data_IF_893211711971
#
_entry.id   IF_893211711971
#
_cell.length_a   1.000
_cell.length_b   1.000
_cell.length_c   1.000
_cell.angle_alpha   90.00
_cell.angle_beta   90.00
_cell.angle_gamma   90.00
#
_symmetry.space_group_name_H-M   'P 1'
#
loop_
_entity.id
_entity.type
_entity.pdbx_description
1 polymer ?
#
# COMPACT_ATOMS: atom_id res chain seq x y z
N UNK A 1 10.46 -15.48 5.10
CA UNK A 1 11.39 -14.54 5.41
C UNK A 1 10.70 -13.20 5.60
N UNK A 2 10.68 -11.99 6.79
CA UNK A 2 10.06 -11.10 6.42
C UNK A 2 10.99 -10.46 5.08
N UNK A 3 10.26 -9.61 4.61
CA UNK A 3 11.03 -8.75 3.51
C UNK A 3 10.42 -7.31 4.04
N UNK A 4 11.09 -6.43 5.08
CA UNK A 4 11.39 -5.63 5.33
C UNK A 4 12.95 -5.15 5.68
N UNK A 5 13.20 -4.22 4.62
CA UNK A 5 14.27 -3.32 4.95
C UNK A 5 13.34 -1.82 5.28
N UNK A 6 13.49 -0.95 6.24
CA UNK A 6 12.63 0.31 6.40
C UNK A 6 13.67 1.15 5.87
N UNK A 7 15.14 1.07 5.66
CA UNK A 7 15.91 2.08 4.67
C UNK A 7 15.90 1.97 3.76
N UNK A 8 15.05 0.85 3.16
CA UNK A 8 14.25 1.26 1.39
C UNK A 8 13.40 2.34 1.22
N UNK A 9 12.50 2.20 2.29
CA UNK A 9 11.10 2.84 2.29
C UNK A 9 11.94 4.38 1.53
N UNK A 10 12.79 4.98 1.69
CA UNK A 10 12.58 5.94 1.29
C UNK A 10 13.02 6.35 0.04
N UNK A 11 13.49 5.43 -0.28
CA UNK A 11 14.12 4.82 -2.08
C UNK A 11 12.96 4.45 -3.03
N UNK A 12 11.58 4.12 -2.23
CA UNK A 12 10.65 3.85 -3.29
C UNK A 12 10.19 2.08 -3.07
N UNK A 13 10.86 1.72 -1.78
CA UNK A 13 11.16 0.27 -1.26
C UNK A 13 9.67 0.80 -0.53
N UNK A 14 9.29 -1.01 -0.15
CA UNK A 14 8.20 -1.35 1.03
C UNK A 14 8.78 -2.29 2.11
N UNK A 15 8.01 -2.34 2.79
CA UNK A 15 8.48 -3.45 3.92
C UNK A 15 6.87 -3.92 4.06
N UNK A 16 6.45 -5.50 4.10
CA UNK A 16 5.59 -6.27 4.09
C UNK A 16 5.89 -7.41 4.90
N UNK A 17 4.70 -7.54 6.46
CA UNK A 17 5.37 -8.46 7.32
C UNK A 17 4.24 -9.38 7.78
N UNK A 18 4.21 -10.15 7.49
CA UNK A 18 2.79 -11.83 7.81
C UNK A 18 2.88 -11.30 9.19
N UNK A 19 1.52 -11.20 9.58
CA UNK A 19 1.11 -11.32 11.46
C UNK A 19 0.67 -12.03 11.69
N UNK A 20 0.83 -12.42 13.03
CA UNK A 20 -0.12 -13.72 13.69
C UNK A 20 -1.52 -13.82 13.08
N UNK A 21 -2.06 -14.85 12.86
CA UNK A 21 -3.62 -15.42 12.87
C UNK A 21 -4.23 -15.47 13.96
N UNK A 22 -3.75 -14.87 14.88
CA UNK A 22 -4.12 -15.09 16.60
C UNK A 22 -4.93 -13.53 17.55
N UNK A 23 -4.96 -13.67 18.56
CA UNK A 23 -5.38 -12.79 18.83
C UNK A 23 -4.05 -11.59 19.66
N UNK A 24 -3.09 -12.36 19.58
CA UNK A 24 -1.98 -11.17 19.59
C UNK A 24 -1.46 -10.59 18.19
N UNK A 25 -2.07 -10.96 16.89
CA UNK A 25 -1.77 -9.86 15.95
C UNK A 25 -2.17 -8.34 16.11
N UNK A 26 -3.26 -7.84 17.17
CA UNK A 26 -2.54 -6.30 17.08
C UNK A 26 -1.83 -5.93 17.68
N UNK A 27 -1.39 -6.23 18.71
CA UNK A 27 0.14 -6.01 19.41
C UNK A 27 1.20 -6.24 18.27
N UNK A 28 1.24 -7.20 17.67
CA UNK A 28 2.27 -7.56 16.55
C UNK A 28 2.26 -6.27 16.04
N UNK A 29 1.35 -5.69 15.37
CA UNK A 29 1.21 -4.73 14.15
C UNK A 29 1.51 -3.20 14.65
N UNK A 30 0.94 -2.81 16.06
CA UNK A 30 1.89 -2.16 16.80
C UNK A 30 3.24 -2.23 17.39
N UNK A 31 3.54 -3.24 17.64
CA UNK A 31 5.35 -3.56 17.81
C UNK A 31 6.04 -3.02 15.99
N UNK A 32 5.63 -4.11 15.20
CA UNK A 32 5.93 -3.25 13.77
C UNK A 32 6.17 -2.43 12.96
N UNK A 33 5.31 -1.37 13.38
CA UNK A 33 4.95 -0.25 13.08
C UNK A 33 5.92 0.84 14.03
N UNK A 34 5.61 0.69 15.04
CA UNK A 34 6.31 1.90 15.97
C UNK A 34 7.73 1.47 15.53
N UNK A 35 8.63 -0.11 15.37
CA UNK A 35 9.98 -0.43 15.18
C UNK A 35 10.31 0.47 13.39
N UNK A 36 9.34 0.18 13.03
CA UNK A 36 9.27 0.84 11.59
C UNK A 36 9.32 2.62 11.26
N UNK A 37 8.88 2.73 12.41
CA UNK A 37 8.71 4.69 12.19
C UNK A 37 9.74 5.20 13.33
N UNK A 38 9.87 4.43 14.11
CA UNK A 38 11.67 5.15 15.12
C UNK A 38 12.56 5.08 13.98
N UNK A 39 12.49 3.78 13.37
CA UNK A 39 13.77 3.80 11.92
C UNK A 39 14.09 4.67 11.11
N UNK A 40 12.84 5.38 10.91
CA UNK A 40 12.40 5.92 9.64
C UNK A 40 12.36 7.78 10.26
N UNK A 41 12.60 8.10 12.06
CA UNK A 41 13.12 8.86 12.42
C UNK A 41 11.87 9.37 12.57
N UNK A 42 10.73 9.04 12.91
CA UNK A 42 9.08 9.40 13.59
C UNK A 42 9.62 10.43 14.74
N UNK A 43 8.98 11.40 15.25
CA UNK A 43 8.40 11.81 16.38
C UNK A 43 7.63 10.97 17.33
N UNK A 44 7.29 10.93 18.32
CA UNK A 44 6.87 9.78 19.25
C UNK A 44 5.10 9.87 19.20
N UNK A 45 4.42 11.38 19.02
CA UNK A 45 3.05 11.68 18.65
C UNK A 45 2.69 10.91 17.53
N UNK A 46 3.09 10.61 15.95
CA UNK A 46 2.45 10.33 15.13
C UNK A 46 2.89 8.69 15.19
N UNK A 47 4.03 8.13 16.17
CA UNK A 47 3.98 6.87 16.17
C UNK A 47 2.87 6.33 17.61
N UNK A 48 2.44 7.36 18.32
CA UNK A 48 1.35 6.79 18.89
C UNK A 48 -0.35 6.26 18.14
N UNK A 49 -0.28 7.46 17.38
CA UNK A 49 -1.42 7.75 16.52
C UNK A 49 -1.23 6.48 15.73
N UNK A 50 -0.20 5.91 15.06
CA UNK A 50 0.20 4.73 13.71
C UNK A 50 -0.23 3.68 14.89
N UNK A 51 0.25 3.26 16.30
CA UNK A 51 0.22 2.41 16.94
C UNK A 51 -1.58 2.07 17.38
N UNK A 52 -2.94 3.28 17.38
CA UNK A 52 -3.88 2.76 17.83
C UNK A 52 -4.62 2.55 16.37
N UNK A 53 -4.35 3.52 15.11
CA UNK A 53 -4.97 3.46 13.74
C UNK A 53 -4.69 1.46 13.39
N UNK A 54 -3.46 1.39 13.74
CA UNK A 54 -3.45 -0.20 13.55
C UNK A 54 -3.72 -1.16 13.93
N UNK A 55 -3.71 -0.78 15.30
CA UNK A 55 -4.05 -2.05 15.97
C UNK A 55 -5.97 -1.79 15.25
N UNK A 56 -6.36 -0.83 15.22
CA UNK A 56 -8.39 -0.84 15.03
C UNK A 56 -7.82 -1.98 13.30
N UNK A 57 -6.88 -1.39 12.41
CA UNK A 57 -7.30 -2.38 11.48
C UNK A 57 -6.47 -3.54 11.16
N UNK A 58 -6.04 -3.97 12.24
CA UNK A 58 -5.66 -5.06 12.34
C UNK A 58 -6.46 -6.16 13.23
N UNK A 59 -7.27 -5.83 14.43
CA UNK A 59 -8.45 -6.26 14.71
C UNK A 59 -9.52 -6.68 13.76
N UNK A 60 -10.00 -5.51 12.83
CA UNK A 60 -10.89 -5.48 12.27
C UNK A 60 -10.40 -7.10 11.31
N UNK A 61 -9.38 -6.98 10.33
CA UNK A 61 -8.90 -7.58 9.41
C UNK A 61 -8.53 -9.04 10.64
N UNK A 62 -8.43 -9.23 11.79
CA UNK A 62 -8.41 -10.79 12.22
C UNK A 62 -10.06 -11.04 12.48
N UNK A 63 -11.28 -9.97 13.10
CA UNK A 63 -12.25 -10.42 13.39
C UNK A 63 -13.19 -10.82 12.40
N UNK A 64 -12.72 -10.57 11.06
CA UNK A 64 -13.13 -10.60 9.96
C UNK A 64 -12.79 -11.76 9.11
N UNK A 65 -11.49 -11.75 9.56
CA UNK A 65 -11.29 -13.19 8.93
C UNK A 65 -12.01 -14.78 9.13
N UNK A 66 -12.87 -14.91 7.60
CA UNK A 66 -13.61 -16.19 8.01
C UNK A 66 -12.60 -17.74 8.19
N UNK A 67 -11.36 -17.55 7.96
CA UNK A 67 -10.62 -18.61 7.92
C UNK A 67 -9.51 -18.92 8.64
N UNK A 68 -9.35 -19.78 9.59
CA UNK A 68 -7.87 -19.83 10.77
C UNK A 68 -6.79 -19.37 10.13
N UNK A 69 -6.93 -19.97 8.67
CA UNK A 69 -5.28 -20.43 8.14
C UNK A 69 -4.80 -18.81 7.42
N UNK A 70 -5.59 -17.57 6.79
CA UNK A 70 -4.96 -16.73 6.06
C UNK A 70 -4.85 -15.28 7.13
N UNK A 71 -3.57 -15.51 7.39
CA UNK A 71 -2.81 -14.80 8.49
C UNK A 71 -2.94 -13.09 7.52
N UNK A 72 -3.47 -11.89 8.36
CA UNK A 72 -3.11 -10.85 7.91
C UNK A 72 -1.71 -10.20 7.34
N UNK A 73 -1.35 -9.34 6.45
CA UNK A 73 -0.13 -8.54 5.94
C UNK A 73 -0.17 -7.28 6.72
N UNK A 74 0.78 -6.93 6.99
CA UNK A 74 1.17 -5.37 7.29
C UNK A 74 1.98 -4.63 6.31
N UNK A 75 1.51 -3.48 5.69
CA UNK A 75 2.24 -3.21 4.95
C UNK A 75 2.56 -1.77 4.73
N UNK A 76 3.91 -1.06 4.70
CA UNK A 76 4.30 0.32 4.99
C UNK A 76 5.20 0.66 3.84
N UNK A 77 4.94 1.71 3.26
CA UNK A 77 5.87 2.87 2.03
C UNK A 77 5.49 3.83 1.86
N UNK A 78 6.46 4.81 1.52
CA UNK A 78 6.17 6.08 1.50
C UNK A 78 5.70 6.58 -0.07
N UNK A 79 4.82 7.41 -0.30
CA UNK A 79 3.86 7.83 -1.04
C UNK A 79 4.82 9.56 -1.28
N UNK A 80 4.55 10.53 -2.40
CA UNK A 80 5.36 11.48 -2.87
C UNK A 80 4.17 12.32 -2.80
N UNK A 81 2.93 12.02 -3.31
CA UNK A 81 1.86 12.87 -4.46
C UNK A 81 0.78 12.09 -4.12
N UNK A 82 0.12 13.14 -3.91
CA UNK A 82 0.19 14.38 -3.69
C UNK A 82 0.86 15.64 -2.66
N UNK A 83 0.90 14.55 -1.46
CA UNK A 83 1.71 14.95 -0.25
C UNK A 83 2.09 14.06 -0.01
N UNK A 84 4.08 13.96 0.60
CA UNK A 84 4.58 13.29 1.37
C UNK A 84 4.26 12.42 2.69
N UNK A 85 3.49 11.61 2.63
CA UNK A 85 3.07 10.52 3.64
C UNK A 85 3.74 9.07 3.36
N UNK A 86 3.10 8.75 5.04
CA UNK A 86 3.65 6.97 4.97
C UNK A 86 1.94 6.35 4.91
N UNK A 87 2.35 5.52 4.28
CA UNK A 87 1.36 5.03 4.11
C UNK A 87 1.43 3.37 4.44
N UNK A 88 0.03 2.67 5.87
CA UNK A 88 -0.24 1.86 6.15
C UNK A 88 -1.36 1.18 5.88
N UNK A 89 -0.62 -0.19 5.63
CA UNK A 89 -1.68 -0.97 4.96
C UNK A 89 -1.76 -2.21 5.77
N UNK A 90 -2.72 -3.05 5.83
CA UNK A 90 -3.33 -4.16 6.35
C UNK A 90 -3.86 -4.79 5.26
N UNK A 91 -3.74 -5.62 5.03
CA UNK A 91 -4.26 -6.85 3.60
C UNK A 91 -4.98 -8.02 4.58
N UNK A 92 -5.99 -8.38 3.74
CA UNK A 92 -6.56 -9.49 4.23
C UNK A 92 -7.04 -10.53 3.15
N UNK A 93 -7.03 -11.66 2.99
CA UNK A 93 -7.77 -12.64 2.16
C UNK A 93 -9.02 -12.52 1.92
N UNK A 94 -9.98 -11.95 2.92
CA UNK A 94 -11.28 -11.72 2.28
C UNK A 94 -11.71 -10.38 1.78
N UNK A 95 -11.57 -10.72 0.31
CA UNK A 95 -12.06 -10.01 -0.42
C UNK A 95 -13.30 -8.91 -0.39
N UNK A 96 -14.66 -9.95 0.23
CA UNK A 96 -15.60 -9.08 -0.11
C UNK A 96 -16.57 -8.49 1.20
N UNK A 97 -15.78 -8.84 2.42
CA UNK A 97 -16.16 -8.04 3.80
C UNK A 97 -15.76 -6.93 3.86
N UNK A 98 -16.10 -5.99 3.77
CA UNK A 98 -15.61 -4.48 3.24
C UNK A 98 -15.78 -4.04 5.15
N UNK A 99 -15.03 -3.03 5.36
CA UNK A 99 -14.76 -2.45 6.33
C UNK A 99 -15.80 -1.04 6.27
N UNK A 100 -17.13 -1.20 7.29
CA UNK A 100 -18.20 0.00 7.85
C UNK A 100 -18.03 0.86 8.43
N UNK A 101 -18.50 1.66 7.98
CA UNK A 101 -18.43 3.25 8.97
C UNK A 101 -19.35 3.16 9.23
N UNK A 102 -20.15 2.87 10.75
CA UNK A 102 -21.34 2.55 11.31
C UNK A 102 -21.19 3.79 12.26
N UNK A 103 -22.06 4.63 11.83
CA UNK A 103 -22.53 5.87 12.80
C UNK A 103 -22.89 5.51 14.13
N UNK A 104 -22.57 4.86 14.78
CA UNK A 104 -23.00 4.00 16.03
C UNK A 104 -23.09 5.09 17.45
N UNK A 105 -24.72 4.93 18.42
CA UNK A 105 -24.81 5.31 19.49
C UNK A 105 -23.71 5.50 20.36
N UNK A 106 -23.64 6.38 21.21
CA UNK A 106 -22.39 6.83 22.04
C UNK A 106 -21.67 5.73 22.90
N UNK A 107 -22.82 4.23 22.80
CA UNK A 107 -22.55 3.40 23.68
C UNK A 107 -22.12 2.38 23.07
N UNK A 108 -22.34 2.25 21.57
CA UNK A 108 -21.63 1.12 20.54
C UNK A 108 -20.42 1.09 20.28
N UNK A 109 -19.51 -0.38 20.83
CA UNK A 109 -18.27 0.11 20.68
C UNK A 109 -17.67 -0.75 19.09
N UNK A 110 -18.66 -1.28 18.87
CA UNK A 110 -18.40 -2.32 17.59
C UNK A 110 -18.90 -1.24 16.34
N UNK A 111 -17.93 -0.25 15.81
CA UNK A 111 -18.00 0.42 14.72
C UNK A 111 -16.93 1.09 15.24
N UNK A 112 -16.71 2.31 15.91
CA UNK A 112 -15.21 3.07 16.13
C UNK A 112 -14.08 2.72 15.59
N UNK A 113 -13.74 1.87 15.52
CA UNK A 113 -12.22 1.57 15.02
C UNK A 113 -12.00 2.51 13.97
N UNK A 114 -13.13 2.18 12.72
CA UNK A 114 -12.41 3.27 11.56
C UNK A 114 -12.41 4.36 11.88
N UNK A 115 -13.62 5.03 12.58
CA UNK A 115 -13.74 6.20 12.69
C UNK A 115 -11.71 7.27 13.80
N UNK A 116 -11.74 6.11 14.71
CA UNK A 116 -10.66 6.34 14.93
C UNK A 116 -9.72 6.59 14.31
N UNK A 117 -9.36 5.42 12.78
CA UNK A 117 -8.57 5.79 11.79
C UNK A 117 -8.56 6.69 11.34
N UNK A 118 -9.64 7.42 10.70
CA UNK A 118 -9.93 8.44 10.03
C UNK A 118 -9.74 9.70 11.13
N UNK A 119 -9.79 9.82 12.06
CA UNK A 119 -9.68 11.12 13.15
C UNK A 119 -7.69 11.04 12.92
N UNK A 120 -7.19 10.16 13.18
CA UNK A 120 -6.29 9.99 13.59
C UNK A 120 -4.77 9.93 12.03
N UNK A 121 -5.29 10.18 11.12
CA UNK A 121 -4.99 9.88 9.65
C UNK A 121 -4.91 11.24 8.68
N UNK A 122 -4.18 11.55 8.01
CA UNK A 122 -4.16 12.46 7.38
C UNK A 122 -5.31 11.81 5.88
N UNK A 123 -5.05 10.93 5.72
CA UNK A 123 -6.19 9.86 4.97
C UNK A 123 -6.34 8.00 4.96
N UNK A 124 -7.48 8.20 4.64
CA UNK A 124 -7.59 6.14 4.62
C UNK A 124 -8.40 6.19 3.62
N UNK A 125 -8.35 4.72 3.27
CA UNK A 125 -9.65 4.31 2.15
C UNK A 125 -9.12 2.28 2.40
N UNK A 126 -10.21 1.95 1.03
CA UNK A 126 -10.12 0.57 1.24
C UNK A 126 -10.12 0.21 -0.82
N UNK A 127 -9.40 -0.59 -0.84
CA UNK A 127 -9.12 -1.40 -2.23
C UNK A 127 -8.71 -2.74 -2.47
N UNK A 128 -9.46 -3.26 -3.50
CA UNK A 128 -8.97 -4.49 -3.36
C UNK A 128 -7.91 -4.80 -4.29
N UNK A 129 -7.10 -5.87 -3.47
CA UNK A 129 -5.52 -6.14 -4.20
C UNK A 129 -4.95 -7.32 -3.89
N UNK A 130 -3.71 -8.12 -4.26
CA UNK A 130 -3.23 -9.03 -3.82
C UNK A 130 -2.45 -9.25 -2.74
N UNK A 131 -2.19 -10.08 -2.02
CA UNK A 131 -0.77 -10.20 -0.97
C UNK A 131 0.46 -10.25 -1.56
N UNK A 132 0.91 -9.34 -0.98
CA UNK A 132 2.85 -9.21 -1.11
C UNK A 132 3.22 -10.46 -0.86
N UNK A 133 2.97 -11.61 -0.34
CA UNK A 133 4.14 -12.25 0.43
C UNK A 133 3.80 -13.41 -0.10
N UNK A 134 2.11 -13.70 -1.21
CA UNK A 134 1.92 -14.90 -1.76
C UNK A 134 0.63 -14.52 -2.75
N UNK A 135 0.54 -13.26 -3.36
CA UNK A 135 0.00 -13.32 -4.44
C UNK A 135 -1.53 -13.72 -4.47
N UNK A 136 -2.08 -13.78 -3.47
CA UNK A 136 -3.60 -14.51 -3.26
C UNK A 136 -3.99 -13.01 -3.53
N UNK A 137 -5.20 -13.07 -3.90
CA UNK A 137 -6.13 -11.68 -4.31
C UNK A 137 -6.89 -11.60 -2.68
N UNK A 138 -7.05 -10.64 -2.41
CA UNK A 138 -7.78 -9.88 -1.20
C UNK A 138 -8.19 -8.62 -1.28
N UNK A 139 -8.42 -8.18 0.31
CA UNK A 139 -8.44 -6.55 0.35
C UNK A 139 -7.54 -5.77 1.03
N UNK A 140 -7.35 -4.34 0.43
CA UNK A 140 -6.14 -3.95 1.75
C UNK A 140 -7.25 -2.77 2.60
N UNK A 141 -7.14 -2.02 3.46
CA UNK A 141 -7.98 -1.48 4.41
C UNK A 141 -6.37 -0.28 4.41
N UNK A 142 -6.05 0.59 4.66
CA UNK A 142 -5.34 1.57 4.79
C UNK A 142 -5.91 3.06 5.26
N UNK A 143 -3.99 3.28 5.65
CA UNK A 143 -4.35 5.05 6.44
C UNK A 143 -2.81 5.61 5.60
N UNK A 144 -2.87 6.82 6.47
CA UNK A 144 -1.96 7.50 5.96
C UNK A 144 -1.38 8.76 7.06
N UNK A 145 0.02 8.85 7.39
CA UNK A 145 0.33 9.95 8.41
C UNK A 145 1.38 10.67 7.34
N UNK A 146 1.58 11.78 7.65
CA UNK A 146 2.43 12.70 7.38
C UNK A 146 4.05 12.48 7.46
N UNK A 147 4.75 12.34 6.33
CA UNK A 147 6.51 12.01 6.63
C UNK A 147 6.70 13.17 7.37
N UNK A 148 8.15 13.01 8.27
CA UNK A 148 8.78 13.61 8.92
C UNK A 148 9.44 14.85 8.30
N UNK A 149 9.32 16.07 8.74
CA UNK A 149 10.22 17.32 7.96
C UNK A 149 11.42 17.00 7.41
N UNK A 150 12.11 15.85 8.05
CA UNK A 150 13.61 15.45 8.11
C UNK A 150 13.44 14.25 6.80
N UNK A 151 12.62 13.90 6.13
CA UNK A 151 12.30 13.07 5.40
C UNK A 151 13.37 13.49 4.35
N UNK A 152 14.48 12.77 3.61
CA UNK A 152 15.04 13.38 3.43
C UNK A 152 15.10 14.27 2.09
N UNK A 153 15.72 15.53 2.02
CA UNK A 153 15.90 16.12 0.89
C UNK A 153 16.32 15.96 -0.70
N UNK A 154 17.00 14.14 -0.59
CA UNK A 154 17.41 13.73 -1.39
C UNK A 154 16.28 13.32 -2.54
N UNK A 155 15.16 13.24 -1.82
CA UNK A 155 13.56 13.01 -2.68
C UNK A 155 13.26 13.80 -3.63
N UNK A 156 13.46 15.38 -3.51
CA UNK A 156 13.19 16.09 -4.41
C UNK A 156 13.62 16.28 -5.61
N UNK A 157 14.37 15.29 -6.02
CA UNK A 157 15.40 15.39 -7.60
C UNK A 157 16.38 14.10 -7.67
N UNK A 158 16.69 13.42 -6.68
CA UNK A 158 18.12 12.93 -7.01
C UNK A 158 18.29 11.37 -7.24
N UNK A 159 16.70 10.91 -6.77
CA UNK A 159 16.79 9.11 -7.42
C UNK A 159 15.99 9.16 -9.12
N UNK A 160 17.12 9.84 -9.67
CA UNK A 160 17.26 9.55 -11.24
C UNK A 160 17.48 8.17 -11.16
N UNK A 161 16.01 7.47 -11.39
CA UNK A 161 16.11 5.79 -12.13
C UNK A 161 15.92 6.28 -13.41
N UNK A 162 16.88 5.54 -14.27
CA UNK A 162 16.48 5.20 -15.63
C UNK A 162 15.61 4.89 -16.15
N UNK A 163 14.45 5.60 -16.89
CA UNK A 163 13.26 5.06 -17.27
C UNK A 163 13.11 3.61 -17.29
N UNK A 164 14.16 2.67 -18.12
CA UNK A 164 13.85 1.51 -18.19
C UNK A 164 14.35 0.63 -16.61
N UNK A 165 14.99 1.10 -16.07
CA UNK A 165 15.31 0.48 -14.71
C UNK A 165 14.00 0.58 -13.57
N UNK A 166 13.50 1.75 -13.80
CA UNK A 166 12.33 2.40 -12.84
C UNK A 166 10.76 1.32 -14.01
N UNK A 167 10.79 1.16 -14.77
CA UNK A 167 9.74 0.41 -15.53
C UNK A 167 10.08 -1.30 -15.05
N UNK A 168 11.48 -1.56 -15.62
CA UNK A 168 11.89 -2.83 -14.95
C UNK A 168 11.14 -3.36 -13.06
N UNK A 169 11.24 -2.54 -12.47
CA UNK A 169 10.89 -2.71 -10.88
C UNK A 169 9.39 -2.61 -10.68
N UNK A 170 8.88 -2.00 -11.90
CA UNK A 170 7.30 -1.67 -11.75
C UNK A 170 6.84 -3.24 -12.05
N UNK A 171 7.33 -3.65 -13.23
CA UNK A 171 6.92 -4.73 -13.88
C UNK A 171 7.37 -6.21 -13.08
N UNK A 172 8.52 -6.39 -12.66
CA UNK A 172 8.90 -6.93 -11.17
C UNK A 172 7.65 -6.87 -9.97
N UNK A 173 7.43 -5.68 -9.66
CA UNK A 173 6.51 -5.48 -8.29
C UNK A 173 5.14 -5.97 -8.66
N UNK A 174 4.75 -5.69 -10.28
CA UNK A 174 3.50 -6.22 -10.47
C UNK A 174 3.72 -7.70 -11.07
N UNK A 175 4.59 -8.18 -11.74
CA UNK A 175 4.75 -10.04 -11.70
C UNK A 175 4.72 -10.68 -10.55
N UNK A 176 5.18 -9.84 -9.37
CA UNK A 176 5.69 -10.46 -8.10
C UNK A 176 4.24 -11.03 -7.19
N UNK A 177 3.15 -9.76 -7.50
CA UNK A 177 1.63 -10.01 -6.91
C UNK A 177 0.92 -10.84 -8.25
N UNK A 178 1.34 -11.30 -9.45
CA UNK A 178 0.61 -12.37 -10.21
C UNK A 178 -0.37 -11.57 -11.37
N UNK A 179 0.55 -10.31 -11.28
CA UNK A 179 -0.42 -8.96 -12.37
C UNK A 179 0.32 -9.60 -13.90
N UNK A 180 -0.13 -10.49 -14.80
CA UNK A 180 0.25 -10.89 -15.92
C UNK A 180 0.61 -8.88 -16.95
N UNK A 181 1.92 -9.04 -16.73
CA UNK A 181 2.48 -7.50 -17.39
C UNK A 181 3.50 -7.88 -18.57
N UNK A 182 3.57 -7.10 -20.00
CA UNK A 182 4.50 -6.73 -20.54
C UNK A 182 4.97 -5.59 -20.94
N UNK A 183 6.10 -5.70 -20.77
CA UNK A 183 7.22 -4.50 -20.94
C UNK A 183 8.24 -4.35 -22.05
N UNK A 184 7.64 -2.88 -22.56
CA UNK A 184 8.01 -2.75 -24.26
C UNK A 184 9.64 -1.59 -23.58
N UNK A 185 10.54 -1.41 -24.46
CA UNK A 185 11.42 -0.39 -24.45
C UNK A 185 11.93 0.30 -25.77
N UNK A 186 11.94 1.46 -25.89
CA UNK A 186 12.16 2.31 -27.44
C UNK A 186 13.58 2.35 -26.87
N UNK A 187 14.41 3.48 -27.97
CA UNK A 187 15.68 4.12 -28.03
C UNK A 187 15.46 5.35 -27.38
N UNK A 188 14.28 5.90 -27.55
CA UNK A 188 14.17 7.41 -27.08
C UNK A 188 14.17 7.12 -25.76
N UNK A 189 14.15 6.18 -24.78
CA UNK A 189 14.90 6.38 -23.24
C UNK A 189 13.03 6.31 -22.72
N UNK A 190 11.82 5.60 -23.49
CA UNK A 190 10.66 5.60 -22.70
C UNK A 190 10.26 4.59 -22.59
N UNK A 191 9.70 3.88 -21.89
CA UNK A 191 9.50 2.49 -21.68
C UNK A 191 7.83 2.29 -21.28
N UNK A 192 6.97 1.07 -21.42
CA UNK A 192 5.70 1.12 -21.80
C UNK A 192 5.81 -0.26 -20.77
N UNK A 193 5.01 -0.24 -19.96
CA UNK A 193 4.47 -2.02 -19.33
C UNK A 193 2.69 -1.77 -19.69
N UNK A 194 2.15 -2.98 -20.39
CA UNK A 194 1.10 -3.26 -20.89
C UNK A 194 0.70 -4.49 -19.70
N UNK A 195 -0.96 -4.18 -18.89
CA UNK A 195 -1.36 -4.97 -18.61
C UNK A 195 -2.07 -5.34 -18.93
N UNK A 196 -3.14 -6.08 -18.64
CA UNK A 196 -4.55 -6.61 -19.18
C UNK A 196 -5.61 -5.65 -19.86
N UNK A 197 -5.44 -4.53 -18.78
CA UNK A 197 -6.35 -3.50 -18.76
C UNK A 197 -5.78 -2.35 -18.81
N UNK A 198 -4.32 -1.83 -18.81
CA UNK A 198 -3.91 -0.55 -18.62
C UNK A 198 -2.30 -0.57 -19.30
N UNK A 199 -1.97 0.35 -20.38
CA UNK A 199 -0.60 0.69 -20.30
C UNK A 199 -0.07 1.48 -19.66
N UNK A 200 1.39 1.43 -19.24
CA UNK A 200 1.69 2.49 -18.47
C UNK A 200 2.68 3.22 -19.17
N UNK A 201 2.85 3.77 -19.34
CA UNK A 201 4.25 5.04 -20.00
C UNK A 201 5.14 5.36 -18.82
N UNK A 202 6.29 5.04 -18.93
CA UNK A 202 7.50 5.39 -18.09
C UNK A 202 8.82 6.56 -18.78
N UNK A 203 8.24 7.42 -18.50
CA UNK A 203 8.99 8.66 -18.81
C UNK A 203 10.27 8.69 -17.54
N UNK A 204 11.16 9.96 -17.58
CA UNK A 204 12.07 10.11 -16.79
C UNK A 204 11.64 10.72 -15.48
N UNK A 205 10.78 11.23 -15.12
CA UNK A 205 9.76 11.59 -14.34
C UNK A 205 8.80 11.12 -13.43
N UNK A 206 8.13 10.47 -13.97
CA UNK A 206 6.46 9.48 -13.67
C UNK A 206 6.55 8.21 -14.51
N UNK A 207 5.88 8.16 -13.81
CA UNK A 207 4.80 6.36 -14.24
C UNK A 207 3.53 7.31 -14.39
N UNK A 208 2.91 7.26 -15.92
CA UNK A 208 1.41 7.62 -16.44
C UNK A 208 0.29 6.75 -16.71
N UNK A 209 -0.58 6.62 -16.69
CA UNK A 209 -1.85 5.71 -17.80
C UNK A 209 -2.88 6.43 -17.51
N UNK A 210 -3.88 6.57 -18.32
CA UNK A 210 -4.82 6.50 -18.25
C UNK A 210 -5.84 5.62 -18.07
N UNK A 211 -7.35 5.95 -16.86
CA UNK A 211 -8.11 4.92 -16.50
C UNK A 211 -10.23 5.37 -16.99
N UNK A 212 -10.11 5.20 -17.80
CA UNK A 212 -11.25 5.97 -18.63
C UNK A 212 -10.65 7.33 -19.15
N UNK A 213 -11.45 7.99 -18.57
CA UNK A 213 -10.73 9.59 -18.96
C UNK A 213 -9.94 10.04 -17.73
N UNK A 214 -10.11 9.68 -16.68
CA UNK A 214 -8.87 9.68 -15.44
C UNK A 214 -7.41 9.81 -15.88
N UNK A 215 -6.76 10.78 -16.62
CA UNK A 215 -5.22 10.75 -16.52
C UNK A 215 -4.66 10.64 -14.97
N UNK A 216 -4.07 9.90 -15.07
CA UNK A 216 -2.98 9.54 -13.78
C UNK A 216 -1.54 9.75 -14.12
N UNK A 217 -0.78 10.45 -13.29
CA UNK A 217 0.95 10.85 -13.19
C UNK A 217 1.33 10.59 -11.73
N UNK A 218 2.46 9.73 -11.66
CA UNK A 218 2.98 9.42 -10.49
C UNK A 218 4.67 9.69 -10.36
N UNK A 219 5.48 10.10 -9.84
CA UNK A 219 6.42 10.40 -9.52
C UNK A 219 6.99 8.91 -9.52
N UNK A 220 8.54 8.91 -10.08
CA UNK A 220 9.04 7.00 -10.32
C UNK A 220 9.47 6.20 -8.95
N UNK A 221 9.64 7.65 -7.98
CA UNK A 221 9.82 7.53 -6.57
C UNK A 221 8.67 6.83 -6.11
N UNK A 222 7.53 6.82 -6.33
CA UNK A 222 6.07 6.28 -5.87
C UNK A 222 5.83 4.80 -6.73
N UNK A 223 7.21 4.22 -6.86
CA UNK A 223 6.76 2.97 -7.00
C UNK A 223 5.68 1.60 -6.71
N UNK A 224 5.87 2.12 -4.89
CA UNK A 224 4.69 1.06 -4.27
C UNK A 224 3.66 1.39 -4.17
N UNK A 225 3.09 3.22 -4.57
CA UNK A 225 1.76 3.52 -4.69
C UNK A 225 1.39 3.55 -6.44
N UNK A 226 2.45 3.67 -7.09
CA UNK A 226 1.91 3.28 -8.56
C UNK A 226 1.43 1.77 -8.81
N UNK A 227 2.05 0.65 -7.77
CA UNK A 227 2.15 -0.56 -8.23
C UNK A 227 0.69 -1.05 -7.62
N UNK A 228 0.55 -0.49 -6.78
CA UNK A 228 -1.14 -1.00 -5.88
C UNK A 228 -2.19 -0.13 -6.38
N UNK A 229 -2.02 1.14 -7.29
CA UNK A 229 -3.24 1.50 -7.99
C UNK A 229 -3.36 0.86 -9.40
N UNK A 230 -2.01 0.35 -10.35
CA UNK A 230 -2.27 -0.90 -11.32
C UNK A 230 -3.01 -2.29 -10.55
N UNK A 231 -2.73 -2.67 -9.60
CA UNK A 231 -2.98 -3.99 -9.12
C UNK A 231 -4.35 -4.12 -8.68
N UNK A 232 -4.76 -3.09 -7.83
CA UNK A 232 -6.13 -2.54 -7.66
C UNK A 232 -7.11 -2.51 -9.05
N UNK A 233 -6.96 -1.58 -10.04
CA UNK A 233 -7.51 -1.58 -11.33
C UNK A 233 -7.40 -2.89 -11.73
N UNK A 234 -6.56 -4.05 -12.07
CA UNK A 234 -6.77 -5.51 -12.19
C UNK A 234 -7.65 -6.32 -11.55
N UNK A 235 -7.62 -5.75 -10.70
CA UNK A 235 -8.84 -7.12 -9.17
C UNK A 235 -10.13 -6.26 -9.77
N UNK A 236 -9.92 -5.21 -9.75
CA UNK A 236 -11.36 -4.63 -9.96
C UNK A 236 -12.02 -5.03 -11.61
N UNK A 237 -11.23 -5.53 -12.63
CA UNK A 237 -11.88 -5.63 -13.67
C UNK A 237 -11.83 -7.37 -14.20
N UNK A 238 -10.56 -7.86 -13.32
CA UNK A 238 -10.88 -8.88 -13.23
C UNK A 238 -12.01 -9.60 -13.00
N UNK A 239 -12.58 -9.26 -11.70
CA UNK A 239 -14.17 -9.51 -11.33
C UNK A 239 -14.99 -9.55 -12.11
N UNK A 240 -14.80 -8.84 -13.51
CA UNK A 240 -15.99 -8.81 -14.23
C UNK A 240 -16.10 -9.86 -15.51
N UNK A 241 -15.35 -10.17 -15.50
CA UNK A 241 -15.11 -11.18 -16.40
C UNK A 241 -15.40 -12.90 -16.10
N UNK A 242 -15.59 -13.42 -14.70
CA UNK A 242 -16.12 -14.28 -14.22
C UNK A 242 -17.69 -14.75 -15.01
N UNK A 243 -17.39 -16.22 -16.15
CA UNK A 243 -19.18 -15.68 -16.86
C UNK A 243 -20.57 -16.58 -15.60
#
# INVERSE_FOLDING_TARGET
MLTANPAGIPTGGACAFQLPGDLSTPSHARFLVTTTMCQLGFAPHPVEDAKLAVSELATNALTHASSTTARPELWMWARTHPSPELVISIFDIHRDAWPTIRNGDLLDEHGKGLSIVMALSVSAGTHPTRSRLNAAPGKCVWFTLGLPSSWPEAFRGSVRSAPRTAADRLHAALNARGVPTTRHSDDSGVSVLTTGTLNIWVDRKAFSWRDGQRYTRQPLIDLQETAERVISHHETHASTTAP
#
